data_IF_335974381754
#
_entry.id   IF_335974381754
#
_cell.length_a   1.000
_cell.length_b   1.000
_cell.length_c   1.000
_cell.angle_alpha   90.00
_cell.angle_beta   90.00
_cell.angle_gamma   90.00
#
_symmetry.space_group_name_H-M   'P 1'
#
loop_
_entity.id
_entity.type
_entity.pdbx_description
1 polymer ?
#
# COMPACT_ATOMS: atom_id res chain seq x y z
N UNK A 1 -23.36 4.28 -10.15
CA UNK A 1 -22.49 4.38 -9.22
C UNK A 1 -21.30 5.11 -10.00
N UNK A 2 -20.64 6.15 -10.29
CA UNK A 2 -19.79 6.68 -10.50
C UNK A 2 -18.17 6.67 -11.00
N UNK A 3 -17.68 6.67 -11.75
CA UNK A 3 -16.48 6.18 -11.88
C UNK A 3 -15.97 7.51 -12.40
N UNK A 4 -14.45 7.76 -11.93
CA UNK A 4 -13.48 9.09 -11.94
C UNK A 4 -12.16 8.14 -12.80
N UNK A 5 -12.08 9.24 -13.69
CA UNK A 5 -10.75 8.96 -14.38
C UNK A 5 -9.37 9.81 -13.51
N UNK A 6 -8.67 8.49 -13.40
CA UNK A 6 -7.34 9.01 -13.08
C UNK A 6 -5.89 8.74 -13.68
N UNK A 7 -5.01 9.56 -13.47
CA UNK A 7 -3.74 9.36 -14.22
C UNK A 7 -2.24 8.77 -13.31
N UNK A 8 -2.13 7.98 -14.16
CA UNK A 8 -1.04 6.69 -13.57
C UNK A 8 -0.71 6.42 -14.48
N UNK A 9 1.35 7.22 -14.18
CA UNK A 9 2.56 6.79 -15.02
C UNK A 9 1.94 7.28 -16.46
N UNK A 10 1.25 8.13 -16.98
CA UNK A 10 1.22 8.43 -18.11
C UNK A 10 -0.30 7.95 -19.06
N UNK A 11 -0.99 6.92 -18.24
CA UNK A 11 -1.73 6.44 -18.74
C UNK A 11 -3.09 7.23 -17.71
N UNK A 12 -4.21 6.84 -18.46
CA UNK A 12 -5.53 7.05 -17.96
C UNK A 12 -6.50 6.17 -17.84
N UNK A 13 -7.15 5.82 -16.07
CA UNK A 13 -7.79 5.14 -15.99
C UNK A 13 -8.51 5.21 -15.92
N UNK A 14 -10.05 4.14 -15.63
CA UNK A 14 -11.21 5.34 -15.14
C UNK A 14 -11.94 3.62 -14.23
N UNK A 15 -11.87 4.31 -13.04
CA UNK A 15 -12.11 3.67 -12.02
C UNK A 15 -12.95 3.53 -11.11
N UNK A 16 -14.29 2.96 -10.57
CA UNK A 16 -15.28 2.76 -9.91
C UNK A 16 -14.85 3.99 -8.47
N UNK A 17 -15.41 4.74 -8.16
CA UNK A 17 -14.52 5.67 -7.04
C UNK A 17 -15.87 5.42 -5.81
N UNK A 18 -17.01 4.91 -5.73
CA UNK A 18 -17.91 4.90 -4.75
C UNK A 18 -18.38 5.65 -3.59
N UNK A 19 -18.24 6.10 -2.56
CA UNK A 19 -18.63 7.35 -2.42
C UNK A 19 -17.60 8.54 -1.85
N UNK A 20 -16.21 8.10 -2.46
CA UNK A 20 -15.27 9.34 -2.23
C UNK A 20 -14.32 9.26 -3.42
N UNK A 21 -14.46 9.94 -4.41
CA UNK A 21 -13.73 10.20 -5.83
C UNK A 21 -12.73 10.80 -5.38
N UNK A 22 -12.56 11.44 -4.25
CA UNK A 22 -11.23 12.54 -3.76
C UNK A 22 -10.31 11.06 -2.96
N UNK A 23 -10.74 10.26 -2.28
CA UNK A 23 -9.62 9.51 -1.78
C UNK A 23 -9.00 8.16 -3.11
N UNK A 24 -9.81 8.39 -3.82
CA UNK A 24 -9.45 7.53 -5.12
C UNK A 24 -8.10 8.35 -5.95
N UNK A 25 -8.35 9.22 -5.94
CA UNK A 25 -7.76 10.48 -6.77
C UNK A 25 -6.22 10.54 -6.06
N UNK A 26 -6.40 10.58 -4.24
CA UNK A 26 -5.27 10.51 -3.45
C UNK A 26 -4.37 9.03 -3.79
N UNK A 27 -5.10 8.08 -3.84
CA UNK A 27 -4.32 6.73 -4.05
C UNK A 27 -3.80 6.28 -5.46
N UNK A 28 -4.13 7.01 -6.57
CA UNK A 28 -3.51 7.34 -7.88
C UNK A 28 -2.46 7.94 -7.93
N UNK A 29 -2.45 9.27 -6.87
CA UNK A 29 -1.52 10.34 -7.25
C UNK A 29 -0.67 9.54 -5.88
N UNK A 30 -0.56 8.74 -4.98
CA UNK A 30 0.45 7.40 -4.77
C UNK A 30 0.84 6.86 -5.67
N UNK A 31 0.68 6.39 -6.12
CA UNK A 31 0.85 5.07 -6.67
C UNK A 31 1.78 5.68 -8.25
N UNK A 32 1.28 6.74 -8.31
CA UNK A 32 2.11 7.72 -10.04
C UNK A 32 3.06 7.81 -9.44
N UNK A 33 3.32 8.45 -8.04
CA UNK A 33 4.64 8.96 -7.50
C UNK A 33 5.82 7.75 -7.78
N UNK A 34 4.98 6.50 -6.69
CA UNK A 34 5.77 5.62 -6.12
C UNK A 34 6.53 4.83 -7.69
N UNK A 35 5.69 4.81 -8.73
CA UNK A 35 5.84 4.38 -10.11
C UNK A 35 7.12 5.33 -10.67
N UNK A 36 6.96 6.46 -10.46
CA UNK A 36 7.86 6.97 -10.72
C UNK A 36 9.26 7.18 -10.13
N UNK A 37 9.21 7.16 -9.17
CA UNK A 37 10.41 6.88 -8.17
C UNK A 37 11.42 5.23 -8.26
N UNK A 38 10.53 4.36 -8.91
CA UNK A 38 11.07 3.21 -9.26
C UNK A 38 11.57 3.13 -10.64
N UNK A 39 11.15 4.03 -11.57
CA UNK A 39 11.85 4.59 -12.41
C UNK A 39 12.97 5.33 -12.61
N UNK A 40 12.81 6.07 -11.25
CA UNK A 40 14.31 6.44 -11.31
C UNK A 40 15.52 6.05 -11.12
N UNK A 41 15.19 5.04 -9.88
CA UNK A 41 15.92 4.27 -9.49
C UNK A 41 16.29 3.10 -10.32
N UNK A 42 15.90 2.53 -10.90
CA UNK A 42 16.29 1.54 -12.04
C UNK A 42 16.38 2.07 -13.55
N UNK A 43 16.04 2.79 -13.95
CA UNK A 43 16.28 3.65 -14.90
C UNK A 43 15.84 2.62 -15.82
N UNK A 44 14.99 1.86 -16.05
CA UNK A 44 14.09 1.14 -16.74
C UNK A 44 12.57 1.89 -17.61
N UNK A 45 12.30 1.81 -18.74
CA UNK A 45 10.93 1.97 -19.17
C UNK A 45 10.14 1.06 -19.54
N UNK A 46 10.34 -0.40 -18.94
CA UNK A 46 9.13 -0.88 -19.35
C UNK A 46 8.04 -1.38 -17.78
N UNK A 47 7.08 -0.19 -18.55
CA UNK A 47 6.13 -0.19 -17.12
C UNK A 47 5.54 -0.82 -16.46
N UNK A 48 5.63 -1.91 -17.57
CA UNK A 48 4.91 -3.29 -16.23
C UNK A 48 5.75 -3.55 -15.24
N UNK A 49 7.05 -3.71 -15.69
CA UNK A 49 8.05 -4.23 -14.75
C UNK A 49 7.95 -3.17 -13.31
N UNK A 50 8.10 -1.82 -13.81
CA UNK A 50 7.89 -0.71 -13.31
C UNK A 50 6.49 -0.50 -12.30
N UNK A 51 5.23 -1.12 -12.77
CA UNK A 51 4.22 -1.42 -11.76
C UNK A 51 4.29 -2.55 -10.61
N UNK A 52 5.14 -3.35 -11.32
CA UNK A 52 5.45 -4.75 -10.37
C UNK A 52 6.01 -4.25 -9.55
N UNK A 53 7.47 -3.46 -9.40
CA UNK A 53 8.53 -3.12 -8.60
C UNK A 53 7.65 -2.35 -7.41
N UNK A 54 7.30 -1.21 -7.74
CA UNK A 54 6.20 -0.47 -7.45
C UNK A 54 5.26 -1.09 -6.66
N UNK A 55 4.72 -1.89 -6.25
CA UNK A 55 3.95 -2.77 -6.21
C UNK A 55 4.28 -2.98 -4.90
N UNK A 56 5.32 -4.18 -5.16
CA UNK A 56 6.48 -4.58 -4.02
C UNK A 56 6.69 -3.60 -2.88
N UNK A 57 7.13 -2.45 -3.16
CA UNK A 57 7.60 -1.22 -2.90
C UNK A 57 6.80 -0.97 -1.89
N UNK A 58 5.37 -0.93 -1.99
CA UNK A 58 4.53 -0.30 -1.61
C UNK A 58 3.64 -1.65 -0.27
N UNK A 59 3.62 -2.64 -0.93
CA UNK A 59 3.66 -3.98 -0.17
C UNK A 59 4.59 -3.77 1.18
N UNK A 60 5.92 -4.03 0.76
CA UNK A 60 6.74 -4.02 1.90
C UNK A 60 6.48 -2.68 2.82
N UNK A 61 6.53 -1.61 2.44
CA UNK A 61 6.14 -0.36 3.30
C UNK A 61 4.65 -1.10 4.50
N UNK A 62 3.52 -1.20 3.51
CA UNK A 62 2.60 -1.47 4.29
C UNK A 62 3.02 -2.60 5.65
N UNK A 63 4.06 -3.53 4.88
CA UNK A 63 4.09 -4.52 6.06
C UNK A 63 5.17 -4.55 7.13
N UNK A 64 5.85 -3.71 6.65
CA UNK A 64 6.68 -2.51 7.94
C UNK A 64 6.04 -1.48 8.95
N UNK A 65 4.52 -0.93 8.87
CA UNK A 65 3.89 -0.28 9.40
C UNK A 65 3.22 -1.34 10.01
N UNK A 66 2.80 -2.44 9.84
CA UNK A 66 2.05 -3.27 10.44
C UNK A 66 2.73 -3.56 11.50
N UNK A 67 4.28 -4.34 11.34
CA UNK A 67 5.23 -4.82 11.88
C UNK A 67 5.11 -3.83 13.12
N UNK A 68 5.65 -2.90 12.81
CA UNK A 68 5.53 -1.69 14.23
C UNK A 68 4.63 -1.32 14.77
N UNK A 69 3.18 -1.15 14.10
CA UNK A 69 2.42 -1.48 14.60
C UNK A 69 2.41 -2.08 16.27
N UNK A 70 2.44 -3.54 15.53
CA UNK A 70 1.88 -4.29 16.86
C UNK A 70 3.11 -4.21 17.55
N UNK A 71 4.12 -4.05 17.95
CA UNK A 71 5.49 -4.12 17.90
C UNK A 71 5.19 -3.18 19.09
N UNK A 72 4.23 -1.60 18.45
CA UNK A 72 4.03 -0.28 19.40
C UNK A 72 3.02 -1.15 20.59
N UNK A 73 1.95 -1.85 19.88
CA UNK A 73 1.22 -2.29 21.11
C UNK A 73 1.49 -3.34 22.42
N UNK A 74 2.41 -4.05 21.57
CA UNK A 74 2.88 -5.02 22.72
C UNK A 74 3.58 -4.40 23.48
N UNK A 75 4.56 -3.29 23.44
CA UNK A 75 5.17 -2.53 24.37
C UNK A 75 4.47 -1.91 25.06
N UNK A 76 3.46 -1.44 25.12
CA UNK A 76 2.29 -0.62 25.77
C UNK A 76 1.83 -1.24 26.79
N UNK A 77 1.49 -2.67 26.20
CA UNK A 77 0.24 -3.09 26.90
C UNK A 77 1.18 -4.21 27.88
N UNK A 78 0.21 -5.33 28.66
CA UNK A 78 0.73 -6.10 29.51
C UNK A 78 0.93 -7.67 29.06
N UNK A 79 1.03 -8.70 29.72
CA UNK A 79 1.02 -9.67 29.54
C UNK A 79 -0.27 -10.58 28.73
N UNK A 80 -1.09 -10.03 29.00
CA UNK A 80 -2.41 -10.69 28.63
C UNK A 80 -2.60 -9.88 26.86
N UNK A 81 -1.96 -9.29 26.41
CA UNK A 81 -1.96 -8.60 25.64
C UNK A 81 -0.84 -9.45 24.87
N UNK A 82 0.30 -9.95 25.22
CA UNK A 82 0.98 -11.10 24.73
C UNK A 82 0.21 -12.60 24.85
N UNK A 83 -0.46 -12.77 25.41
CA UNK A 83 -1.35 -14.05 25.02
C UNK A 83 -2.45 -14.10 23.64
N UNK A 84 -2.69 -12.88 23.62
CA UNK A 84 -4.08 -12.26 22.77
C UNK A 84 -3.14 -12.46 21.36
N UNK A 85 -1.62 -11.73 21.39
CA UNK A 85 -0.74 -11.94 20.04
C UNK A 85 -0.32 -13.38 20.16
N UNK A 86 0.11 -14.25 21.23
CA UNK A 86 0.18 -15.46 20.28
C UNK A 86 -1.29 -16.41 19.89
N UNK A 87 -2.11 -16.34 19.92
CA UNK A 87 -3.45 -16.57 19.45
C UNK A 87 -3.23 -16.45 18.16
N UNK A 88 -3.12 -14.96 17.98
CA UNK A 88 -3.89 -13.86 16.85
C UNK A 88 -2.75 -14.60 15.82
N UNK A 89 -1.35 -14.85 16.11
CA UNK A 89 -0.80 -15.69 15.36
C UNK A 89 -0.74 -16.82 14.50
N UNK A 90 -1.30 -17.61 15.34
CA UNK A 90 -2.08 -18.73 14.87
C UNK A 90 -2.68 -19.10 13.78
N UNK A 91 -4.14 -18.10 14.17
CA UNK A 91 -5.15 -16.91 13.62
C UNK A 91 -4.43 -16.75 12.38
N UNK A 92 -3.52 -15.57 11.95
CA UNK A 92 -3.13 -14.70 10.73
C UNK A 92 -2.60 -15.87 9.89
N UNK A 93 -2.36 -17.24 9.54
CA UNK A 93 -2.21 -17.70 8.55
C UNK A 93 -2.82 -18.36 7.43
#
# INVERSE_FOLDING_TARGET
>A
MESIQVEIFGQTYSIKAGNDPEYIRELAAFVDARMKEVQKGTGTVDGYKIAILAALNIADELNRLRTRHDTFRRSTTTSLDRLIELTGEAERK
#
